data_IF_212565132479
#
_entry.id   IF_212565132479
#
_cell.length_a   1.000
_cell.length_b   1.000
_cell.length_c   1.000
_cell.angle_alpha   90.00
_cell.angle_beta   90.00
_cell.angle_gamma   90.00
#
_symmetry.space_group_name_H-M   'P 1'
#
loop_
_entity.id
_entity.type
_entity.pdbx_description
1 polymer ?
#
# COMPACT_ATOMS: atom_id res chain seq x y z
N UNK A 1 55.21 77.58 12.39
CA UNK A 1 54.20 77.06 12.51
C UNK A 1 53.62 75.63 11.84
N UNK A 2 53.40 74.19 13.18
CA UNK A 2 52.74 72.85 12.84
C UNK A 2 53.43 72.39 12.04
N UNK A 3 54.77 71.47 12.27
CA UNK A 3 55.21 70.02 12.17
C UNK A 3 54.76 69.49 10.65
N UNK A 4 55.85 68.78 10.20
CA UNK A 4 55.49 68.25 9.21
C UNK A 4 55.06 66.77 9.31
N UNK A 5 54.83 65.89 8.22
CA UNK A 5 55.36 64.17 7.70
C UNK A 5 54.37 63.98 6.80
N UNK A 6 55.33 64.14 5.69
CA UNK A 6 54.90 62.83 4.30
C UNK A 6 56.39 62.10 4.36
N UNK A 7 56.37 60.85 4.30
CA UNK A 7 57.52 59.84 3.80
C UNK A 7 57.58 58.91 5.07
N UNK A 8 57.34 57.86 5.11
CA UNK A 8 58.57 57.31 4.67
C UNK A 8 57.57 55.41 4.25
N UNK A 9 58.46 54.36 3.63
CA UNK A 9 58.75 52.64 3.55
C UNK A 9 57.94 51.72 4.51
N UNK A 10 57.32 50.88 3.96
CA UNK A 10 57.71 49.41 4.15
C UNK A 10 57.43 48.84 5.46
N UNK A 11 56.69 47.65 5.27
CA UNK A 11 56.72 46.87 6.61
C UNK A 11 56.20 46.54 7.80
N UNK A 12 55.08 45.98 8.14
CA UNK A 12 55.79 45.14 9.36
C UNK A 12 55.57 44.02 9.20
N UNK A 13 56.62 43.41 10.21
CA UNK A 13 56.85 41.80 10.91
C UNK A 13 55.33 41.30 11.56
N UNK A 14 55.26 40.56 11.55
CA UNK A 14 56.38 39.17 11.54
C UNK A 14 55.46 38.52 12.79
N UNK A 15 54.43 37.30 13.12
CA UNK A 15 54.43 36.07 13.87
C UNK A 15 54.19 35.39 13.00
N UNK A 16 55.42 34.14 13.04
CA UNK A 16 55.37 32.76 13.43
C UNK A 16 54.03 32.00 12.69
N UNK A 17 54.89 30.74 11.95
CA UNK A 17 54.83 29.68 11.53
C UNK A 17 53.90 28.67 12.54
N UNK A 18 53.06 27.79 12.03
CA UNK A 18 52.63 26.60 13.08
C UNK A 18 51.73 25.71 11.41
N UNK A 19 52.30 25.69 10.38
CA UNK A 19 52.21 24.85 9.29
C UNK A 19 52.71 23.39 9.38
N UNK A 20 53.93 23.45 9.97
CA UNK A 20 54.63 22.31 9.82
C UNK A 20 54.46 20.95 10.99
N UNK A 21 53.33 20.53 11.02
CA UNK A 21 52.51 19.55 11.94
C UNK A 21 52.01 19.28 11.62
N UNK A 22 51.20 19.23 10.53
CA UNK A 22 50.04 18.44 9.72
C UNK A 22 50.29 17.59 8.24
N UNK A 23 49.93 16.68 8.77
CA UNK A 23 50.76 15.70 8.02
C UNK A 23 49.88 15.76 6.48
N UNK A 24 50.75 15.75 5.04
CA UNK A 24 50.44 15.94 3.78
C UNK A 24 49.55 14.89 3.27
N UNK A 25 47.95 15.78 3.30
CA UNK A 25 46.81 15.44 3.18
C UNK A 25 46.81 15.24 1.46
N UNK A 26 46.64 14.26 0.62
CA UNK A 26 46.84 14.34 -0.59
C UNK A 26 46.10 15.43 -1.08
N UNK A 27 46.93 16.04 -1.99
CA UNK A 27 46.68 17.04 -2.96
C UNK A 27 44.83 17.42 -3.57
N UNK A 28 44.11 17.86 -3.08
CA UNK A 28 42.84 17.51 -3.80
C UNK A 28 43.46 17.98 -5.64
N UNK A 29 42.87 17.31 -6.40
CA UNK A 29 43.55 17.67 -7.62
C UNK A 29 42.08 18.38 -8.59
N UNK A 30 42.03 19.63 -8.17
CA UNK A 30 41.67 20.90 -8.53
C UNK A 30 42.55 21.33 -10.10
N UNK A 31 42.89 19.75 -10.99
CA UNK A 31 43.03 19.82 -12.42
C UNK A 31 41.93 19.34 -12.92
N UNK A 32 41.66 20.77 -13.62
CA UNK A 32 40.48 20.51 -14.47
C UNK A 32 40.71 19.28 -16.07
N UNK A 33 40.30 18.09 -15.51
CA UNK A 33 39.90 17.27 -16.52
C UNK A 33 38.93 17.22 -17.07
N UNK A 34 39.56 16.98 -18.95
CA UNK A 34 38.42 16.71 -20.01
C UNK A 34 37.71 15.99 -19.12
N UNK A 35 35.65 16.09 -19.79
CA UNK A 35 34.77 15.45 -19.72
C UNK A 35 35.02 13.58 -19.54
N UNK A 36 35.48 13.74 -20.46
CA UNK A 36 36.51 12.08 -20.96
C UNK A 36 37.33 11.79 -20.28
N UNK A 37 38.48 12.36 -19.63
CA UNK A 37 39.31 11.82 -18.49
C UNK A 37 38.41 11.49 -17.17
N UNK A 38 37.71 12.46 -16.32
CA UNK A 38 37.14 12.79 -15.54
C UNK A 38 35.65 11.15 -15.63
N UNK A 39 35.01 10.90 -16.85
CA UNK A 39 34.44 9.36 -16.96
C UNK A 39 35.36 8.54 -16.44
N UNK A 40 36.22 8.43 -17.24
CA UNK A 40 37.34 7.19 -17.36
C UNK A 40 37.91 7.01 -15.80
N UNK A 41 37.98 8.20 -14.83
CA UNK A 41 38.13 8.05 -13.62
C UNK A 41 37.41 7.52 -12.84
N UNK A 42 35.90 7.83 -13.03
CA UNK A 42 35.33 7.72 -12.15
C UNK A 42 34.82 5.74 -12.60
N UNK A 43 35.04 5.18 -13.86
CA UNK A 43 35.29 3.87 -14.42
C UNK A 43 36.37 3.42 -13.85
N UNK A 44 37.57 4.03 -13.98
CA UNK A 44 38.52 3.01 -13.22
C UNK A 44 38.04 2.93 -11.50
N UNK A 45 37.83 3.84 -11.30
CA UNK A 45 37.42 3.78 -9.82
C UNK A 45 36.26 2.91 -9.30
N UNK A 46 35.01 2.72 -10.10
CA UNK A 46 34.34 1.79 -10.28
C UNK A 46 34.94 -0.05 -10.23
N UNK A 47 35.75 0.55 -10.92
CA UNK A 47 36.19 -1.50 -11.43
C UNK A 47 37.70 -1.31 -10.28
N UNK A 48 38.10 -0.49 -10.13
CA UNK A 48 38.81 -0.77 -8.45
C UNK A 48 38.12 -1.10 -7.43
N UNK A 49 36.98 -0.45 -7.34
CA UNK A 49 36.23 -1.00 -6.57
C UNK A 49 34.96 -2.06 -6.43
N UNK A 50 35.27 -3.26 -7.80
CA UNK A 50 34.62 -4.42 -7.87
C UNK A 50 34.83 -5.70 -7.18
N UNK A 51 35.77 -5.94 -6.50
CA UNK A 51 36.77 -6.85 -5.44
C UNK A 51 35.84 -6.05 -3.88
N UNK A 52 35.39 -5.09 -4.16
CA UNK A 52 34.20 -4.76 -3.00
C UNK A 52 33.06 -5.00 -3.51
N UNK A 53 32.50 -6.23 -2.62
CA UNK A 53 30.88 -6.45 -3.18
C UNK A 53 29.80 -5.10 -2.57
N UNK A 54 29.41 -4.16 -3.93
CA UNK A 54 28.78 -3.34 -3.76
C UNK A 54 28.37 -3.38 -2.63
N UNK A 55 28.37 -2.80 -1.77
CA UNK A 55 27.40 -2.52 -0.10
C UNK A 55 25.99 -2.09 -0.58
N UNK A 56 24.80 -2.90 -0.67
CA UNK A 56 23.45 -2.87 -0.94
C UNK A 56 23.15 -1.75 -0.31
N UNK A 57 22.52 -0.30 -0.78
CA UNK A 57 22.58 1.12 -0.54
C UNK A 57 20.92 0.63 -0.57
N UNK A 58 20.58 0.80 1.09
CA UNK A 58 18.67 1.02 0.98
C UNK A 58 18.01 -0.45 0.63
N UNK A 59 16.82 -0.37 1.44
CA UNK A 59 16.58 -1.94 1.90
C UNK A 59 16.19 -2.52 0.57
N UNK A 60 15.84 -2.31 -0.26
CA UNK A 60 15.28 -2.83 -1.44
C UNK A 60 16.66 -3.44 -2.58
N UNK A 61 17.45 -2.91 -2.15
CA UNK A 61 18.84 -3.24 -2.73
C UNK A 61 19.63 -4.36 -1.48
N UNK A 62 19.15 -4.14 -0.87
CA UNK A 62 19.88 -5.07 0.60
C UNK A 62 19.23 -6.70 0.28
N UNK A 63 17.54 -6.35 0.36
CA UNK A 63 16.73 -7.83 0.23
C UNK A 63 16.87 -8.42 -1.39
N UNK A 64 17.54 -7.50 -2.42
CA UNK A 64 17.99 -7.97 -3.82
C UNK A 64 19.18 -8.70 -3.72
N UNK A 65 20.07 -8.43 -2.69
CA UNK A 65 21.64 -8.84 -2.59
C UNK A 65 21.23 -10.32 -1.65
N UNK A 66 20.72 -10.16 -0.40
CA UNK A 66 20.05 -11.13 0.34
C UNK A 66 19.36 -12.27 -0.72
N UNK A 67 18.77 -11.90 -1.56
CA UNK A 67 18.25 -13.01 -1.95
C UNK A 67 19.01 -14.01 -3.46
N UNK A 68 20.27 -12.86 -3.75
CA UNK A 68 20.64 -13.78 -4.42
C UNK A 68 21.91 -14.50 -3.74
N UNK A 69 22.60 -14.08 -2.83
CA UNK A 69 23.11 -14.53 -2.02
C UNK A 69 22.15 -16.20 -1.66
N UNK A 70 21.03 -16.06 -1.31
CA UNK A 70 19.93 -17.50 -1.15
C UNK A 70 19.86 -18.30 -2.42
N UNK A 71 19.95 -17.61 -3.61
CA UNK A 71 19.80 -18.44 -4.32
C UNK A 71 21.16 -19.67 -5.00
N UNK A 72 21.78 -18.53 -4.78
CA UNK A 72 23.88 -19.16 -5.38
C UNK A 72 24.07 -20.27 -3.94
N UNK A 73 23.65 -19.99 -3.09
CA UNK A 73 23.52 -20.90 -1.88
C UNK A 73 22.58 -22.22 -2.06
N UNK A 74 21.59 -21.68 -2.77
CA UNK A 74 20.45 -23.25 -3.14
C UNK A 74 21.41 -24.28 -4.09
N UNK A 75 21.61 -23.49 -5.30
CA UNK A 75 22.37 -24.11 -6.14
C UNK A 75 24.03 -24.90 -5.80
N UNK A 76 24.26 -24.29 -5.32
CA UNK A 76 25.94 -24.89 -4.13
C UNK A 76 25.50 -26.44 -3.53
N UNK A 77 23.93 -26.10 -2.96
CA UNK A 77 23.78 -27.34 -2.64
C UNK A 77 23.58 -28.49 -3.76
N UNK A 78 23.10 -28.29 -4.81
CA UNK A 78 22.27 -29.18 -5.91
C UNK A 78 23.81 -29.85 -6.25
N UNK A 79 24.90 -28.81 -6.75
CA UNK A 79 25.77 -30.05 -6.94
C UNK A 79 26.64 -30.53 -6.33
N UNK A 80 26.34 -30.98 -4.71
CA UNK A 80 27.03 -32.01 -3.85
C UNK A 80 26.44 -32.98 -3.46
N UNK A 81 25.25 -32.94 -4.31
CA UNK A 81 23.83 -34.49 -3.39
C UNK A 81 24.44 -35.74 -4.89
N UNK A 82 25.26 -35.95 -5.32
CA UNK A 82 25.77 -36.92 -6.42
C UNK A 82 26.22 -38.22 -5.88
N UNK A 83 26.17 -38.47 -4.57
CA UNK A 83 26.35 -39.35 -3.92
C UNK A 83 26.18 -39.65 -2.71
N UNK A 84 24.55 -39.29 -2.43
CA UNK A 84 23.73 -40.13 -1.22
C UNK A 84 22.19 -40.59 -1.47
N UNK A 85 22.35 -41.93 -1.40
CA UNK A 85 20.53 -42.20 -1.75
C UNK A 85 19.91 -41.40 -0.91
N UNK A 86 19.19 -40.01 -1.10
CA UNK A 86 18.71 -39.23 -0.41
C UNK A 86 17.04 -39.88 -0.79
N UNK A 87 16.46 -40.70 -0.16
CA UNK A 87 15.39 -40.84 -0.18
C UNK A 87 14.20 -39.50 -0.13
N UNK A 88 14.20 -38.75 -0.82
CA UNK A 88 13.44 -37.94 -1.24
C UNK A 88 12.22 -38.29 -1.04
N UNK A 89 11.28 -38.31 -0.14
CA UNK A 89 9.77 -38.40 0.05
C UNK A 89 9.48 -37.23 -1.13
N UNK A 90 8.66 -37.96 -2.11
CA UNK A 90 8.00 -37.10 -3.12
C UNK A 90 7.27 -36.00 -2.25
N UNK A 91 7.62 -34.59 -2.88
CA UNK A 91 6.46 -33.63 -1.71
C UNK A 91 5.35 -33.52 -2.17
N UNK A 92 4.46 -33.81 -1.59
CA UNK A 92 3.10 -33.82 -1.77
C UNK A 92 2.71 -32.95 -2.75
N UNK A 93 2.04 -33.64 -4.12
CA UNK A 93 2.11 -32.76 -5.32
C UNK A 93 0.99 -31.56 -5.18
N UNK A 94 1.01 -30.56 -5.57
CA UNK A 94 1.03 -29.36 -5.58
C UNK A 94 -0.68 -29.20 -5.82
N UNK A 95 -0.94 -28.45 -5.61
CA UNK A 95 -2.83 -28.16 -6.09
C UNK A 95 -2.96 -28.07 -7.41
N UNK A 96 -2.46 -27.86 -8.08
CA UNK A 96 -1.72 -27.86 -9.11
C UNK A 96 -1.36 -29.13 -10.38
N UNK A 97 -0.52 -30.03 -9.77
CA UNK A 97 -0.29 -31.13 -10.25
C UNK A 97 -1.15 -31.95 -10.12
N UNK A 98 -2.00 -32.08 -8.64
CA UNK A 98 -3.12 -32.54 -8.76
C UNK A 98 -4.42 -32.34 -9.77
N UNK A 99 -4.82 -31.49 -9.74
CA UNK A 99 -5.32 -30.96 -11.00
C UNK A 99 -5.31 -31.58 -12.34
N UNK A 100 -3.91 -31.42 -12.47
CA UNK A 100 -3.57 -31.86 -14.09
C UNK A 100 -3.16 -33.12 -14.03
N UNK A 101 -3.61 -33.72 -13.09
CA UNK A 101 -3.38 -35.45 -12.35
C UNK A 101 -4.83 -35.75 -12.75
N UNK A 102 -5.88 -34.82 -12.47
CA UNK A 102 -7.13 -35.38 -12.47
C UNK A 102 -7.90 -35.58 -13.73
N UNK A 103 -8.31 -36.98 -14.00
CA UNK A 103 -8.96 -37.70 -15.19
C UNK A 103 -9.89 -36.84 -15.69
N UNK A 104 -10.86 -36.66 -14.84
CA UNK A 104 -12.38 -35.84 -14.58
C UNK A 104 -12.51 -34.14 -15.40
N UNK A 105 -11.17 -33.86 -14.73
CA UNK A 105 -11.06 -32.10 -15.23
C UNK A 105 -10.27 -31.90 -16.35
N UNK A 106 -9.13 -33.48 -17.05
CA UNK A 106 -8.78 -32.97 -18.04
C UNK A 106 -9.73 -33.44 -19.04
N UNK A 107 -10.61 -34.27 -18.73
CA UNK A 107 -11.46 -34.67 -19.94
C UNK A 107 -12.64 -33.58 -19.99
N UNK A 108 -12.79 -33.51 -18.72
CA UNK A 108 -13.95 -31.55 -19.33
C UNK A 108 -13.51 -30.23 -20.10
N UNK A 109 -11.42 -30.27 -19.67
CA UNK A 109 -11.09 -29.05 -20.14
C UNK A 109 -11.25 -29.32 -21.56
N UNK A 110 -10.41 -31.10 -21.39
CA UNK A 110 -10.52 -31.92 -23.93
C UNK A 110 -11.75 -31.26 -24.23
N UNK A 111 -12.39 -31.36 -23.58
CA UNK A 111 -14.42 -31.15 -24.18
C UNK A 111 -14.89 -29.83 -24.23
N UNK A 112 -14.42 -29.05 -23.79
CA UNK A 112 -14.35 -27.61 -23.81
C UNK A 112 -13.35 -26.90 -25.03
N UNK A 113 -12.22 -27.74 -25.24
CA UNK A 113 -11.18 -27.22 -26.01
C UNK A 113 -11.03 -27.39 -27.08
N UNK A 114 -11.81 -28.78 -27.24
CA UNK A 114 -12.26 -29.10 -28.30
C UNK A 114 -13.85 -28.48 -29.66
N UNK A 115 -14.22 -27.71 -28.82
CA UNK A 115 -15.74 -27.31 -29.09
C UNK A 115 -15.21 -26.05 -29.97
N UNK A 116 -16.06 -26.02 -30.90
CA UNK A 116 -16.28 -24.44 -32.04
C UNK A 116 -16.02 -23.32 -31.19
N UNK A 117 -15.81 -22.67 -31.21
CA UNK A 117 -15.80 -20.99 -30.41
C UNK A 117 -17.05 -20.88 -30.08
N UNK A 118 -18.16 -20.53 -30.87
CA UNK A 118 -19.63 -20.29 -31.00
C UNK A 118 -20.08 -20.76 -29.14
N UNK A 119 -19.81 -21.93 -29.89
CA UNK A 119 -20.12 -23.48 -28.33
C UNK A 119 -19.52 -23.14 -26.96
N UNK A 120 -18.06 -22.46 -27.38
CA UNK A 120 -17.62 -22.56 -26.14
C UNK A 120 -17.59 -20.69 -25.16
N UNK A 121 -18.12 -20.07 -26.39
CA UNK A 121 -19.08 -18.71 -25.52
C UNK A 121 -20.51 -19.23 -25.15
N UNK A 122 -20.99 -20.23 -25.51
CA UNK A 122 -22.11 -20.40 -25.10
C UNK A 122 -22.31 -20.68 -23.54
N UNK A 123 -20.77 -22.08 -23.53
CA UNK A 123 -21.18 -22.87 -22.49
C UNK A 123 -20.23 -21.67 -21.37
N UNK A 124 -19.50 -20.90 -21.67
CA UNK A 124 -19.19 -19.59 -21.04
C UNK A 124 -20.11 -18.68 -20.24
N UNK A 125 -21.10 -18.58 -21.37
CA UNK A 125 -21.99 -17.54 -20.51
C UNK A 125 -23.16 -18.32 -19.93
N UNK A 126 -23.78 -19.75 -20.41
CA UNK A 126 -24.23 -20.75 -18.90
C UNK A 126 -23.73 -20.78 -17.88
N UNK A 127 -22.06 -20.73 -17.53
CA UNK A 127 -22.25 -20.75 -16.70
C UNK A 127 -21.53 -19.81 -15.96
N UNK A 128 -21.41 -17.91 -16.03
CA UNK A 128 -21.75 -17.30 -15.67
C UNK A 128 -23.21 -17.02 -15.15
N UNK A 129 -24.40 -17.51 -16.16
CA UNK A 129 -25.41 -17.88 -15.43
C UNK A 129 -25.97 -18.28 -14.44
N UNK A 130 -24.89 -19.29 -14.16
CA UNK A 130 -25.50 -20.58 -13.34
C UNK A 130 -24.36 -19.95 -12.07
N UNK A 131 -23.28 -19.39 -12.28
CA UNK A 131 -22.83 -18.58 -10.97
C UNK A 131 -23.92 -17.48 -10.17
N UNK A 132 -24.28 -16.64 -11.39
CA UNK A 132 -25.41 -15.51 -10.63
C UNK A 132 -26.67 -16.25 -10.04
N UNK A 133 -26.96 -17.77 -10.55
CA UNK A 133 -28.07 -18.05 -9.87
C UNK A 133 -28.10 -19.03 -8.69
N UNK A 134 -26.62 -19.59 -8.35
CA UNK A 134 -25.92 -19.81 -7.07
C UNK A 134 -25.98 -19.11 -6.06
N UNK A 135 -26.37 -19.33 -5.00
CA UNK A 135 -26.15 -18.45 -3.59
C UNK A 135 -24.91 -18.09 -3.59
N UNK A 136 -24.30 -17.22 -3.93
CA UNK A 136 -22.98 -17.07 -3.43
C UNK A 136 -22.95 -16.84 -2.01
N UNK A 137 -22.25 -18.21 -1.81
CA UNK A 137 -21.21 -18.23 -0.18
C UNK A 137 -21.34 -16.83 0.21
N UNK A 138 -22.14 -16.34 1.09
CA UNK A 138 -21.36 -15.13 2.14
C UNK A 138 -20.44 -13.78 1.50
N UNK A 139 -20.79 -13.46 0.71
CA UNK A 139 -20.90 -11.90 0.97
C UNK A 139 -22.14 -11.14 1.03
N UNK A 140 -22.62 -10.65 2.74
CA UNK A 140 -24.16 -10.60 3.10
C UNK A 140 -24.49 -9.87 1.32
N UNK A 141 -25.22 -11.16 1.75
CA UNK A 141 -26.88 -10.83 0.87
C UNK A 141 -27.14 -9.95 1.76
N UNK A 142 -27.97 -9.07 0.69
CA UNK A 142 -28.79 -8.04 1.38
C UNK A 142 -29.46 -8.08 2.34
N UNK A 143 -29.69 -8.45 3.47
CA UNK A 143 -30.01 -8.52 4.81
C UNK A 143 -31.51 -8.07 4.58
N UNK A 144 -32.72 -8.78 4.55
CA UNK A 144 -33.94 -8.66 5.05
C UNK A 144 -33.62 -7.50 5.75
N UNK A 145 -34.40 -6.26 5.59
CA UNK A 145 -34.08 -5.24 6.32
C UNK A 145 -35.05 -5.73 7.87
N UNK A 146 -33.98 -5.98 9.02
CA UNK A 146 -34.60 -6.21 9.93
C UNK A 146 -35.55 -5.39 10.51
N UNK A 147 -35.09 -3.72 10.23
CA UNK A 147 -35.22 -2.51 10.95
C UNK A 147 -36.98 -2.30 10.81
N UNK A 148 -37.75 -3.58 11.13
CA UNK A 148 -39.23 -2.84 11.17
C UNK A 148 -39.40 -3.57 12.77
N UNK A 149 -37.91 -3.94 13.54
CA UNK A 149 -38.00 -3.65 15.14
C UNK A 149 -37.11 -2.81 15.76
N UNK A 150 -37.15 -2.27 16.75
CA UNK A 150 -36.06 -1.42 17.35
C UNK A 150 -35.76 -1.91 18.43
N UNK A 151 -34.40 -1.88 18.68
CA UNK A 151 -33.44 -1.79 17.82
C UNK A 151 -33.06 -3.01 16.94
N UNK A 152 -32.91 -2.36 15.77
CA UNK A 152 -32.52 -3.08 14.41
C UNK A 152 -31.16 -4.12 14.45
N UNK A 153 -30.51 -3.68 15.19
CA UNK A 153 -29.27 -4.03 15.11
C UNK A 153 -28.38 -3.89 15.84
N UNK A 154 -27.39 -4.23 16.92
CA UNK A 154 -26.64 -4.18 17.84
C UNK A 154 -25.50 -3.02 17.13
N UNK A 155 -24.53 -2.24 18.29
CA UNK A 155 -23.54 -1.68 18.05
C UNK A 155 -22.43 -2.20 16.92
N UNK A 156 -22.26 -3.62 17.74
CA UNK A 156 -21.11 -4.59 17.82
C UNK A 156 -21.30 -5.04 15.95
N UNK A 157 -22.91 -5.66 15.44
CA UNK A 157 -22.92 -5.64 13.97
C UNK A 157 -22.90 -4.58 13.43
N UNK A 158 -23.56 -3.25 13.42
CA UNK A 158 -22.90 -2.23 12.93
C UNK A 158 -21.35 -1.83 12.51
N UNK A 159 -20.54 -2.32 13.84
CA UNK A 159 -19.14 -1.90 13.76
C UNK A 159 -19.08 -3.22 12.36
N UNK A 160 -19.41 -4.40 12.36
CA UNK A 160 -18.70 -5.40 12.03
C UNK A 160 -19.00 -5.49 10.37
N UNK A 161 -20.07 -4.21 9.54
CA UNK A 161 -20.52 -3.83 8.35
C UNK A 161 -19.50 -3.13 8.19
N UNK A 162 -18.70 -2.82 8.66
CA UNK A 162 -17.43 -1.81 8.37
C UNK A 162 -16.34 -2.75 7.94
N UNK A 163 -16.19 -2.47 6.38
CA UNK A 163 -14.63 -3.44 5.98
C UNK A 163 -13.85 -3.59 6.66
N UNK A 164 -13.45 -5.18 6.92
CA UNK A 164 -12.58 -5.77 7.78
C UNK A 164 -10.58 -4.32 7.63
N UNK A 165 -10.68 -4.17 6.63
CA UNK A 165 -9.20 -3.11 6.54
C UNK A 165 -9.64 -1.73 7.39
N UNK A 166 -10.57 -0.88 7.18
CA UNK A 166 -10.85 0.10 7.49
C UNK A 166 -11.66 -0.17 9.39
N UNK A 167 -12.07 -1.25 10.11
CA UNK A 167 -12.01 -1.81 11.57
C UNK A 167 -10.22 -1.66 11.80
N UNK A 168 -9.44 -2.24 11.29
CA UNK A 168 -8.11 -2.25 11.82
C UNK A 168 -7.02 -1.42 11.48
N UNK A 169 -7.65 -0.10 10.76
CA UNK A 169 -7.31 0.99 11.03
C UNK A 169 -7.69 1.63 12.35
N UNK A 170 -9.28 1.70 12.26
CA UNK A 170 -10.09 2.37 13.40
C UNK A 170 -9.27 2.07 14.89
N UNK A 171 -8.93 0.58 14.87
CA UNK A 171 -8.57 -0.30 16.14
C UNK A 171 -6.85 0.63 16.57
N UNK A 172 -6.24 1.05 15.46
CA UNK A 172 -4.73 0.82 15.58
C UNK A 172 -4.62 2.45 15.68
N UNK A 173 -5.04 3.31 15.43
CA UNK A 173 -4.85 5.05 15.57
C UNK A 173 -5.62 5.77 16.20
N UNK A 174 -5.42 6.82 16.61
CA UNK A 174 -5.74 7.30 17.50
C UNK A 174 -6.48 8.76 16.28
N UNK A 175 -7.48 7.78 16.15
CA UNK A 175 -8.54 8.51 15.34
C UNK A 175 -8.92 10.33 15.70
N UNK A 176 -8.96 11.29 14.96
CA UNK A 176 -9.30 12.80 15.13
C UNK A 176 -11.02 12.70 15.64
N UNK A 177 -11.28 12.06 17.03
CA UNK A 177 -12.81 11.93 17.23
C UNK A 177 -13.51 13.26 17.19
N UNK A 178 -13.47 14.57 17.26
CA UNK A 178 -14.19 15.77 16.74
C UNK A 178 -14.47 15.37 15.11
N UNK A 179 -13.95 15.32 14.50
CA UNK A 179 -13.69 15.08 13.10
C UNK A 179 -14.78 13.87 12.60
N UNK A 180 -14.88 12.98 13.54
CA UNK A 180 -15.56 11.83 12.99
C UNK A 180 -17.11 12.04 13.63
N UNK A 181 -17.12 12.68 14.61
CA UNK A 181 -18.32 13.14 15.37
C UNK A 181 -18.98 14.38 14.64
N UNK A 182 -18.19 15.08 14.09
CA UNK A 182 -18.93 16.32 12.84
C UNK A 182 -19.68 15.69 11.71
N UNK A 183 -18.54 14.36 10.65
CA UNK A 183 -19.71 14.05 10.04
C UNK A 183 -20.64 13.47 10.55
N UNK A 184 -20.61 12.57 11.51
CA UNK A 184 -21.88 11.47 12.12
C UNK A 184 -22.84 12.56 12.57
N UNK A 185 -23.02 13.62 12.75
CA UNK A 185 -24.04 14.50 13.80
C UNK A 185 -24.52 15.32 11.83
N UNK A 186 -23.53 15.13 11.00
CA UNK A 186 -24.02 15.75 9.55
C UNK A 186 -25.01 14.99 8.49
N UNK A 187 -24.48 13.79 8.96
CA UNK A 187 -24.97 12.55 7.66
C UNK A 187 -26.72 12.17 8.80
N UNK A 188 -26.46 12.52 10.00
CA UNK A 188 -27.33 12.18 10.93
C UNK A 188 -28.79 13.14 10.73
N UNK A 189 -28.22 14.41 10.47
CA UNK A 189 -29.33 15.65 10.12
C UNK A 189 -29.51 15.88 9.19
N UNK A 190 -28.94 14.93 8.37
CA UNK A 190 -29.14 14.87 6.57
C UNK A 190 -30.18 14.16 6.30
N UNK A 191 -29.58 12.78 6.23
CA UNK A 191 -31.11 11.77 6.68
C UNK A 191 -31.98 11.66 7.33
N UNK A 192 -31.93 12.23 8.40
CA UNK A 192 -33.08 12.27 9.33
C UNK A 192 -34.03 13.07 8.51
N UNK A 193 -34.07 14.26 7.91
CA UNK A 193 -34.88 15.47 7.53
C UNK A 193 -34.93 14.51 5.40
N UNK A 194 -34.18 14.28 5.25
CA UNK A 194 -34.16 14.29 3.58
C UNK A 194 -33.74 12.15 3.48
N UNK A 195 -34.39 11.47 3.62
CA UNK A 195 -33.75 9.88 4.00
C UNK A 195 -33.21 9.23 2.57
N UNK A 196 -34.04 10.04 1.00
CA UNK A 196 -33.97 9.19 0.17
C UNK A 196 -33.02 10.96 -0.99
N UNK A 197 -32.46 11.42 -0.25
CA UNK A 197 -31.72 12.63 -0.81
C UNK A 197 -30.36 12.18 -0.72
N UNK A 198 -28.86 12.72 -1.63
CA UNK A 198 -27.90 12.38 -1.91
C UNK A 198 -26.90 13.81 -1.02
N UNK A 199 -26.05 12.97 0.20
CA UNK A 199 -25.47 13.96 0.47
C UNK A 199 -24.13 14.13 -0.08
N UNK A 200 -23.35 15.20 -0.16
CA UNK A 200 -22.62 15.35 -1.28
C UNK A 200 -21.14 16.47 -0.65
N UNK A 201 -20.16 15.95 -0.36
CA UNK A 201 -19.19 17.09 0.34
C UNK A 201 -18.29 16.91 -0.59
N UNK A 202 -17.11 17.59 -0.81
CA UNK A 202 -15.97 17.99 -0.99
C UNK A 202 -14.72 18.03 -0.21
N UNK A 203 -14.15 16.93 0.12
CA UNK A 203 -13.46 16.18 1.07
C UNK A 203 -11.82 16.18 0.12
N UNK A 204 -10.49 16.90 -0.13
CA UNK A 204 -9.38 16.87 -0.59
C UNK A 204 -8.43 15.99 0.13
N UNK A 205 -8.87 15.79 1.94
CA UNK A 205 -8.22 14.94 2.44
C UNK A 205 -8.68 13.23 2.32
N UNK A 206 -7.44 12.06 1.80
CA UNK A 206 -8.18 11.17 1.88
C UNK A 206 -8.38 10.19 3.09
N UNK A 207 -7.78 10.68 4.27
CA UNK A 207 -8.25 10.64 5.78
C UNK A 207 -9.71 10.81 6.01
N UNK A 208 -9.55 11.75 5.65
CA UNK A 208 -11.75 11.95 6.41
C UNK A 208 -12.08 11.59 5.03
N UNK A 209 -12.22 10.97 3.63
CA UNK A 209 -12.87 10.47 2.78
C UNK A 209 -12.92 8.99 3.64
N UNK A 210 -11.64 8.43 4.25
CA UNK A 210 -11.73 7.41 5.04
C UNK A 210 -12.77 7.09 6.01
N UNK A 211 -13.23 8.19 6.96
CA UNK A 211 -13.77 8.31 8.14
C UNK A 211 -15.30 8.53 7.63
N UNK A 212 -15.63 9.41 6.88
CA UNK A 212 -16.69 8.97 6.11
C UNK A 212 -17.10 8.34 5.46
N UNK A 213 -16.34 7.38 4.82
CA UNK A 213 -16.90 5.89 4.34
C UNK A 213 -16.91 5.03 5.66
N UNK A 214 -16.38 4.87 6.59
CA UNK A 214 -15.84 4.47 7.28
C UNK A 214 -17.48 4.24 8.44
N UNK A 215 -17.92 5.31 8.75
CA UNK A 215 -19.54 5.94 9.40
C UNK A 215 -20.25 5.47 8.31
N UNK A 216 -20.45 5.82 6.93
CA UNK A 216 -21.10 5.48 5.98
C UNK A 216 -21.70 3.79 5.84
N UNK A 217 -20.30 2.76 6.30
CA UNK A 217 -20.74 1.60 6.15
C UNK A 217 -21.18 0.92 7.47
N UNK A 218 -21.05 1.99 8.56
CA UNK A 218 -21.65 1.75 10.36
C UNK A 218 -23.03 1.82 10.09
N UNK A 219 -23.58 2.97 9.56
CA UNK A 219 -24.91 3.58 9.30
C UNK A 219 -25.66 2.56 8.39
N UNK A 220 -25.13 2.05 7.66
CA UNK A 220 -25.59 0.93 6.16
C UNK A 220 -25.65 1.98 5.24
N UNK A 221 -25.49 3.10 4.58
CA UNK A 221 -25.09 4.30 3.97
C UNK A 221 -24.39 3.50 2.60
N UNK A 222 -24.67 3.77 1.24
CA UNK A 222 -23.75 4.04 0.18
C UNK A 222 -22.99 5.03 -0.03
N UNK A 223 -21.70 4.90 0.16
CA UNK A 223 -20.90 5.94 -0.45
C UNK A 223 -20.05 5.64 -1.36
N UNK A 224 -19.97 6.86 -2.75
CA UNK A 224 -19.09 6.58 -3.58
C UNK A 224 -17.71 7.58 -3.28
N UNK A 225 -16.56 7.86 -3.96
CA UNK A 225 -15.73 8.92 -3.80
C UNK A 225 -15.05 8.83 -5.61
N UNK A 226 -15.55 10.40 -5.93
CA UNK A 226 -15.22 10.92 -7.51
C UNK A 226 -14.67 12.04 -7.93
N UNK A 227 -14.10 11.86 -8.89
CA UNK A 227 -13.20 13.39 -9.24
C UNK A 227 -13.96 14.51 -9.89
N UNK A 228 -14.47 15.41 -8.96
CA UNK A 228 -15.52 16.55 -9.71
C UNK A 228 -14.14 18.07 -10.33
N UNK A 229 -14.02 18.74 -11.17
CA UNK A 229 -13.76 19.75 -11.38
C UNK A 229 -12.21 19.45 -10.87
N UNK A 230 -11.64 18.44 -10.96
CA UNK A 230 -10.25 18.05 -10.28
C UNK A 230 -9.89 18.32 -8.29
N UNK A 231 -11.36 18.44 -8.08
CA UNK A 231 -11.73 17.69 -6.66
C UNK A 231 -12.01 16.83 -6.24
N UNK A 232 -11.82 16.27 -5.25
CA UNK A 232 -12.27 15.01 -4.77
C UNK A 232 -13.86 15.28 -3.59
N UNK A 233 -14.76 14.71 -4.53
CA UNK A 233 -15.99 14.72 -4.22
C UNK A 233 -16.39 13.12 -3.66
N UNK A 234 -17.30 13.63 -2.27
CA UNK A 234 -17.45 12.26 -1.42
C UNK A 234 -19.50 12.59 -1.81
N UNK A 235 -19.71 10.99 -2.06
CA UNK A 235 -21.30 10.98 -2.26
C UNK A 235 -22.14 10.15 -1.84
N UNK A 236 -22.87 10.46 -0.78
CA UNK A 236 -23.23 9.80 0.12
C UNK A 236 -24.84 9.06 -0.49
N UNK A 237 -25.48 7.87 -0.15
CA UNK A 237 -27.06 7.99 -0.94
C UNK A 237 -27.44 6.92 0.55
N UNK A 238 -28.35 6.99 1.26
CA UNK A 238 -29.55 5.71 1.78
C UNK A 238 -29.78 4.66 0.30
N UNK A 239 -29.29 3.56 0.64
CA UNK A 239 -29.90 2.30 0.19
C UNK A 239 -31.14 2.31 -0.13
N UNK A 240 -32.12 2.59 1.21
CA UNK A 240 -33.53 2.10 1.63
C UNK A 240 -34.30 3.41 1.84
N UNK A 241 -35.38 3.45 1.53
CA UNK A 241 -36.51 4.34 1.43
C UNK A 241 -36.67 5.07 2.74
N UNK A 242 -36.49 4.72 3.97
CA UNK A 242 -36.30 5.63 5.25
C UNK A 242 -34.62 5.76 6.43
N UNK A 243 -34.58 6.45 6.68
CA UNK A 243 -33.31 6.31 7.21
C UNK A 243 -33.41 5.74 8.34
N UNK A 244 -32.98 5.14 9.25
CA UNK A 244 -32.93 4.63 10.36
C UNK A 244 -31.27 4.23 10.88
N UNK A 245 -31.27 5.54 11.85
CA UNK A 245 -29.62 5.45 13.19
C UNK A 245 -29.27 4.44 13.53
N UNK A 246 -28.08 3.68 13.76
CA UNK A 246 -27.86 3.23 14.67
C UNK A 246 -28.23 3.47 15.84
N UNK A 247 -28.36 2.06 17.06
CA UNK A 247 -28.42 3.10 18.66
C UNK A 247 -27.46 3.92 19.15
N UNK A 248 -26.49 3.06 18.81
CA UNK A 248 -24.76 3.96 19.37
C UNK A 248 -24.09 4.06 18.35
N UNK A 249 -23.57 5.73 18.88
CA UNK A 249 -22.94 6.57 17.55
C UNK A 249 -21.80 5.83 17.82
N UNK A 250 -21.11 5.69 15.81
CA UNK A 250 -19.62 4.93 16.22
C UNK A 250 -18.30 5.86 16.64
N UNK A 251 -18.66 6.74 16.99
CA UNK A 251 -17.26 7.37 17.44
C UNK A 251 -17.65 7.43 19.13
N UNK A 252 -18.80 7.21 19.86
CA UNK A 252 -19.11 6.83 21.38
C UNK A 252 -18.64 5.28 21.30
N UNK A 253 -19.29 4.55 20.50
CA UNK A 253 -18.28 3.07 20.58
C UNK A 253 -16.89 2.88 19.99
N UNK A 254 -16.82 3.64 19.72
CA UNK A 254 -15.08 3.73 19.46
C UNK A 254 -14.15 4.48 20.64
N UNK A 255 -14.58 5.23 21.15
CA UNK A 255 -14.22 5.73 23.01
C UNK A 255 -14.47 4.35 24.06
N UNK A 256 -15.33 3.66 23.85
CA UNK A 256 -15.52 2.49 24.62
C UNK A 256 -14.56 1.53 24.42
N UNK A 257 -13.87 1.46 23.14
CA UNK A 257 -12.52 0.65 22.86
C UNK A 257 -11.79 0.74 22.69
N UNK A 258 -11.34 2.21 23.22
CA UNK A 258 -9.48 2.70 23.60
C UNK A 258 -9.32 2.66 25.12
#
# INVERSE_FOLDING_TARGET
MVVLKNRETGQPDGYRLIDDYLPILPNSPCKKFSPAKRKQYYINQAVRNSDLIPKAKGRKSLQRLENTRYLMTLMERDECLTDEVEITNPASPSIFTQACNNTTYMQIWNDFINRSGEEQEKVLLYLEEKVKRKPKTKLPTRTEDKRKEHPAYTPEECFQRISRRMRSILRRRQIPMGTLECFEEELLAFFSVSPQSVYTALLDNSYERLLLHALCQYMDLASASSDCEGKRQMRVSNKHGAFFPPDLLLSVYLGQMS
#
